data_IF_095087040336
#
_entry.id   IF_095087040336
#
_cell.length_a   1.000
_cell.length_b   1.000
_cell.length_c   1.000
_cell.angle_alpha   90.00
_cell.angle_beta   90.00
_cell.angle_gamma   90.00
#
_symmetry.space_group_name_H-M   'P 1'
#
loop_
_entity.id
_entity.type
_entity.pdbx_description
1 polymer ?
#
# COMPACT_ATOMS: atom_id res chain seq x y z
N UNK A 1 4.50 11.14 15.25
CA UNK A 1 5.41 10.38 14.12
C UNK A 1 5.16 11.31 13.35
N UNK A 2 5.37 12.77 12.57
CA UNK A 2 4.99 13.12 11.18
C UNK A 2 6.06 12.34 10.40
N UNK A 3 5.92 12.28 9.53
CA UNK A 3 6.67 12.51 8.11
C UNK A 3 8.07 11.28 7.97
N UNK A 4 7.56 10.01 8.08
CA UNK A 4 8.49 8.96 7.43
C UNK A 4 8.02 9.01 6.10
N UNK A 5 8.76 9.60 4.95
CA UNK A 5 9.01 8.94 3.36
C UNK A 5 10.00 7.64 3.24
N UNK A 6 8.97 6.52 2.23
CA UNK A 6 10.10 5.58 2.65
C UNK A 6 9.82 5.40 -0.04
N UNK A 7 10.90 5.91 -0.62
CA UNK A 7 11.32 5.51 -1.64
C UNK A 7 10.78 3.51 -2.35
N UNK A 8 10.16 3.95 -3.08
CA UNK A 8 9.66 2.57 -3.40
C UNK A 8 10.71 2.25 -5.10
N UNK A 9 12.05 1.76 -4.57
CA UNK A 9 13.47 2.02 -5.19
C UNK A 9 13.11 -0.12 -6.14
N UNK A 10 12.32 -0.78 -5.31
CA UNK A 10 12.23 -1.95 -5.35
C UNK A 10 11.13 -2.34 -6.66
N UNK A 11 10.88 -3.60 -7.24
CA UNK A 11 10.15 -3.94 -8.34
C UNK A 11 8.73 -4.49 -7.69
N UNK A 12 8.75 -4.83 -6.08
CA UNK A 12 7.88 -4.96 -4.97
C UNK A 12 8.36 -4.66 -3.63
N UNK A 13 7.36 -3.96 -3.45
CA UNK A 13 7.77 -2.99 -1.81
C UNK A 13 6.84 -3.99 -0.86
N UNK A 14 7.08 -4.87 0.57
CA UNK A 14 6.09 -5.05 0.92
C UNK A 14 5.96 -4.21 2.53
N UNK A 15 4.70 -4.36 2.85
CA UNK A 15 4.32 -3.26 3.98
C UNK A 15 3.43 -3.65 4.75
N UNK A 16 3.62 -3.31 6.42
CA UNK A 16 2.38 -3.90 7.43
C UNK A 16 3.18 -5.02 8.20
N UNK A 17 2.75 -5.30 9.27
CA UNK A 17 2.37 -6.63 10.33
C UNK A 17 2.29 -7.91 9.84
N UNK A 18 3.10 -8.46 9.78
CA UNK A 18 2.62 -10.39 9.65
C UNK A 18 2.01 -10.93 10.51
N UNK A 19 1.06 -11.22 10.06
CA UNK A 19 0.00 -11.95 10.82
C UNK A 19 -1.28 -11.16 11.23
N UNK A 20 -1.41 -9.79 10.83
CA UNK A 20 -2.51 -8.87 11.06
C UNK A 20 -2.54 -8.13 9.82
N UNK A 21 -1.90 -7.71 9.28
CA UNK A 21 -2.44 -6.94 7.56
C UNK A 21 -1.00 -6.49 6.88
N UNK A 22 -0.62 -6.91 5.91
CA UNK A 22 0.63 -7.15 5.11
C UNK A 22 -0.30 -6.76 3.49
N UNK A 23 0.48 -5.58 3.17
CA UNK A 23 0.12 -5.21 1.08
C UNK A 23 1.66 -5.08 0.76
N UNK A 24 1.48 -5.81 -0.39
CA UNK A 24 2.69 -5.61 -1.74
C UNK A 24 2.22 -4.62 -2.75
N UNK A 25 3.14 -3.34 -2.75
CA UNK A 25 2.88 -1.66 -3.88
C UNK A 25 4.00 -3.45 -4.93
N UNK A 26 3.20 -3.20 -5.99
CA UNK A 26 4.33 -3.75 -7.44
C UNK A 26 4.26 -3.08 -8.36
N UNK A 27 5.72 -2.43 -8.56
CA UNK A 27 5.93 -1.48 -9.62
C UNK A 27 6.12 -1.69 -11.30
N UNK A 28 5.53 -1.77 -11.95
CA UNK A 28 5.52 -2.13 -13.75
C UNK A 28 5.63 -1.13 -14.05
N UNK A 29 6.75 -1.45 -15.36
CA UNK A 29 7.11 -0.20 -16.04
C UNK A 29 6.72 1.18 -15.34
N UNK A 30 5.67 2.22 -15.86
CA UNK A 30 5.24 3.66 -14.66
C UNK A 30 4.10 3.53 -14.12
N UNK A 31 4.04 1.70 -14.14
CA UNK A 31 2.48 1.74 -13.01
C UNK A 31 3.27 1.14 -11.37
N UNK A 32 1.97 1.56 -11.13
CA UNK A 32 2.11 0.58 -9.42
C UNK A 32 0.70 0.02 -8.94
N UNK A 33 0.71 -0.92 -8.67
CA UNK A 33 -0.38 -1.71 -7.72
C UNK A 33 -0.60 -1.71 -6.24
N UNK A 34 -1.07 -1.68 -5.79
CA UNK A 34 -1.18 -2.51 -4.52
C UNK A 34 -2.17 -3.67 -4.10
N UNK A 35 -1.41 -4.56 -3.38
CA UNK A 35 -2.46 -5.62 -3.17
C UNK A 35 -2.60 -6.69 -1.38
N UNK A 36 -3.75 -6.79 -1.24
CA UNK A 36 -3.69 -7.48 -0.28
C UNK A 36 -3.41 -8.88 -0.06
N UNK A 37 -1.84 -9.25 0.82
CA UNK A 37 -1.48 -10.80 0.64
C UNK A 37 -1.44 -11.34 1.74
N UNK A 38 -1.63 -10.71 3.18
CA UNK A 38 -1.65 -11.44 4.43
C UNK A 38 -2.54 -10.65 5.16
N UNK A 39 -3.06 -11.00 6.54
CA UNK A 39 -3.95 -10.43 7.28
C UNK A 39 -5.43 -10.67 7.46
N UNK A 40 -5.57 -10.68 8.46
CA UNK A 40 -6.92 -11.04 9.14
C UNK A 40 -8.40 -9.54 8.90
N UNK A 41 -7.48 -8.50 8.53
CA UNK A 41 -7.60 -7.05 8.80
C UNK A 41 -7.32 -6.47 7.17
N UNK A 42 -8.36 -6.19 6.20
CA UNK A 42 -8.32 -5.74 5.35
C UNK A 42 -8.16 -4.16 5.32
N UNK A 43 -7.08 -3.93 4.72
CA UNK A 43 -6.39 -2.34 4.46
C UNK A 43 -6.79 -1.84 3.66
N UNK A 44 -7.24 -0.07 4.05
CA UNK A 44 -8.33 0.52 3.23
C UNK A 44 -7.18 1.51 2.25
N UNK A 45 -7.83 1.62 1.06
CA UNK A 45 -7.44 2.03 0.15
C UNK A 45 -8.06 3.28 -0.35
N UNK A 46 -8.11 4.70 -0.02
CA UNK A 46 -8.85 5.77 -0.40
C UNK A 46 -10.24 5.54 0.83
N UNK A 47 -9.58 5.37 2.19
CA UNK A 47 -10.80 4.79 2.76
C UNK A 47 -12.06 3.32 2.35
N UNK A 48 -11.45 3.19 1.46
CA UNK A 48 -11.94 1.37 0.87
C UNK A 48 -11.57 0.24 1.13
N UNK A 49 -12.13 -0.88 1.66
CA UNK A 49 -11.15 -1.44 1.92
C UNK A 49 -10.88 -2.23 0.61
N UNK A 50 -9.56 -3.03 0.73
CA UNK A 50 -9.11 -3.47 -0.22
C UNK A 50 -9.50 -4.85 -0.61
N UNK A 51 -9.79 -5.44 -1.86
CA UNK A 51 -9.92 -6.78 -1.63
C UNK A 51 -9.09 -7.40 -1.57
N UNK A 52 -9.05 -9.11 -2.53
CA UNK A 52 -7.93 -10.25 -2.88
C UNK A 52 -7.29 -9.55 -4.38
N UNK A 53 -7.97 -8.88 -5.27
CA UNK A 53 -7.69 -8.93 -6.33
C UNK A 53 -6.43 -6.97 -6.56
N UNK A 54 -5.05 -7.39 -6.82
CA UNK A 54 -4.26 -5.89 -6.75
C UNK A 54 -4.99 -4.58 -7.38
N UNK A 55 -5.10 -3.47 -6.90
CA UNK A 55 -5.92 -2.55 -7.00
C UNK A 55 -4.68 -2.03 -7.86
N UNK A 56 -4.72 -0.77 -9.09
CA UNK A 56 -4.25 0.24 -9.67
C UNK A 56 -3.67 1.00 -8.49
N UNK A 57 -2.35 2.02 -7.94
CA UNK A 57 -2.10 2.90 -6.98
C UNK A 57 -1.46 4.08 -8.01
N UNK A 58 -2.78 5.32 -7.60
CA UNK A 58 -2.62 6.57 -8.25
C UNK A 58 -2.29 7.93 -7.80
N UNK A 59 -0.68 8.37 -8.08
CA UNK A 59 -0.16 9.74 -7.46
C UNK A 59 -1.89 10.85 -6.72
N UNK A 60 -1.25 10.69 -5.29
CA UNK A 60 -2.24 10.77 -4.13
C UNK A 60 -3.40 9.99 -3.59
N UNK A 61 -2.95 8.85 -3.39
CA UNK A 61 -3.77 7.98 -3.06
C UNK A 61 -3.42 7.99 -1.50
N UNK A 62 -4.16 7.70 -0.49
CA UNK A 62 -4.16 7.14 0.79
C UNK A 62 -4.42 5.88 1.02
N UNK A 63 -3.13 5.47 1.99
CA UNK A 63 -3.43 3.73 2.37
C UNK A 63 -3.78 3.53 3.30
N UNK A 64 -4.42 3.43 4.41
CA UNK A 64 -4.52 3.21 5.51
C UNK A 64 -4.25 1.87 5.96
N UNK A 65 -2.42 1.43 7.00
CA UNK A 65 -2.74 0.11 7.50
C UNK A 65 -2.60 0.57 8.88
N UNK A 66 -3.83 -0.06 9.67
CA UNK A 66 -4.21 -0.54 11.37
C UNK A 66 -4.25 1.16 11.69
N UNK A 67 -4.59 2.29 11.00
CA UNK A 67 -4.77 3.64 11.47
C UNK A 67 -3.13 4.67 11.10
N UNK A 68 -2.63 3.69 10.46
CA UNK A 68 -1.12 4.43 9.77
C UNK A 68 -1.32 4.61 8.34
N UNK A 69 -1.73 6.10 8.39
CA UNK A 69 -2.05 7.35 7.08
C UNK A 69 -0.76 6.60 5.88
N UNK A 70 -0.85 6.58 5.01
CA UNK A 70 0.37 6.86 4.08
C UNK A 70 -0.06 7.26 2.64
N UNK A 71 0.48 8.77 2.08
CA UNK A 71 0.40 9.08 0.68
C UNK A 71 1.12 8.48 0.06
N UNK A 72 0.70 7.98 -1.35
CA UNK A 72 1.18 7.95 -2.06
C UNK A 72 1.50 8.87 -3.40
N UNK A 73 2.71 8.55 -3.59
CA UNK A 73 3.33 9.61 -4.29
C UNK A 73 4.27 9.93 -5.25
N UNK A 74 4.46 9.85 -6.78
CA UNK A 74 5.22 9.93 -8.04
C UNK A 74 6.05 11.27 -7.91
N UNK A 75 7.35 10.78 -7.85
CA UNK A 75 8.07 12.36 -7.93
C UNK A 75 8.93 12.32 -9.16
#
# INVERSE_FOLDING_TARGET
NAGKQMVLSKPQTTLGRAGVQVVVISRHHDAYAIAHVEGERAPLLNGAALGKLAQPLCHGDSIDLDGTLMKFTLV
#
